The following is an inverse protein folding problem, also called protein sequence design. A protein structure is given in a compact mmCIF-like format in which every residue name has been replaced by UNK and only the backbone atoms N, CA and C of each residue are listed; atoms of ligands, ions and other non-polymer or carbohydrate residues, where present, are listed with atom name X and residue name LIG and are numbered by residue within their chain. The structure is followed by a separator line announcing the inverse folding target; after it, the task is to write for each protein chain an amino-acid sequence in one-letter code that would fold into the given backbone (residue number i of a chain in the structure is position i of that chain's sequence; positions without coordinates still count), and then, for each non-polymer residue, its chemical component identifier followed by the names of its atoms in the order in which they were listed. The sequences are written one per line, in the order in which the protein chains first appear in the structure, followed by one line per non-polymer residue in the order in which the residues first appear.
data_IF_065375874512
#
_entry.id   IF_065375874512
#
_cell.length_a   1.000
_cell.length_b   1.000
_cell.length_c   1.000
_cell.angle_alpha   90.00
_cell.angle_beta   90.00
_cell.angle_gamma   90.00
#
_symmetry.space_group_name_H-M   'P 1'
#
loop_
_entity.id
_entity.type
_entity.pdbx_description
1 polymer ?
#
# COMPACT_ATOMS: atom_id res chain seq x y z
N UNK A 1 7.28 -21.19 5.31
CA UNK A 1 7.86 -20.20 4.30
C UNK A 1 7.13 -19.83 2.71
N UNK A 2 6.58 -20.50 2.20
CA UNK A 2 5.77 -20.28 0.88
C UNK A 2 5.05 -19.12 1.76
N UNK A 3 4.12 -19.49 2.73
CA UNK A 3 2.74 -18.69 3.31
C UNK A 3 3.40 -17.08 3.83
N UNK A 4 4.46 -17.07 4.05
CA UNK A 4 5.20 -15.76 5.09
C UNK A 4 5.62 -15.24 3.58
N UNK A 5 6.23 -15.86 2.52
CA UNK A 5 6.57 -15.20 1.63
C UNK A 5 5.46 -14.40 0.84
N UNK A 6 4.19 -15.40 0.80
CA UNK A 6 2.98 -14.31 0.85
C UNK A 6 2.84 -12.73 1.54
N UNK A 7 2.78 -13.50 2.32
CA UNK A 7 2.76 -11.25 3.14
C UNK A 7 3.17 -10.74 3.19
N UNK A 8 4.33 -11.27 2.44
CA UNK A 8 5.33 -10.35 2.28
C UNK A 8 5.11 -9.51 0.93
N UNK A 9 4.75 -10.47 -0.03
CA UNK A 9 4.88 -9.90 -1.51
C UNK A 9 3.31 -9.40 -1.61
N UNK A 10 2.63 -10.22 -1.15
CA UNK A 10 1.09 -9.48 -1.98
C UNK A 10 0.27 -7.82 -1.30
N UNK A 11 1.24 -7.84 0.20
CA UNK A 11 0.97 -6.53 1.01
C UNK A 11 1.95 -6.02 1.29
N UNK A 12 2.79 -5.90 0.19
CA UNK A 12 4.24 -5.01 0.16
C UNK A 12 3.63 -3.54 0.07
N UNK A 13 3.13 -3.03 0.04
CA UNK A 13 2.41 -1.25 -0.23
C UNK A 13 1.53 -1.20 0.76
N UNK A 14 1.11 -2.03 1.97
CA UNK A 14 0.37 -2.10 2.97
C UNK A 14 0.84 -2.29 4.37
N UNK A 15 1.94 -3.19 4.23
CA UNK A 15 2.98 -3.24 5.64
C UNK A 15 4.01 -3.86 4.81
N UNK A 16 5.10 -2.43 5.02
CA UNK A 16 5.74 -2.62 4.70
C UNK A 16 7.42 -3.15 5.31
N UNK A 17 7.01 -3.30 6.79
CA UNK A 17 7.90 -3.97 7.57
C UNK A 17 7.56 -5.48 7.57
N UNK A 18 6.46 -6.14 7.06
CA UNK A 18 6.27 -7.48 6.52
C UNK A 18 7.91 -7.67 6.99
N UNK A 19 8.59 -7.66 5.71
CA UNK A 19 10.03 -8.57 5.27
C UNK A 19 11.22 -8.02 6.76
N UNK A 20 11.08 -7.35 7.59
CA UNK A 20 11.97 -6.88 8.48
C UNK A 20 11.62 -8.24 9.45
N UNK A 21 9.88 -8.40 9.97
CA UNK A 21 9.54 -9.26 10.40
C UNK A 21 9.72 -10.88 10.07
N UNK A 22 9.45 -10.87 9.17
CA UNK A 22 10.21 -12.01 8.65
C UNK A 22 11.11 -12.47 8.61
N UNK A 23 12.37 -11.65 8.08
CA UNK A 23 13.60 -12.41 8.88
C UNK A 23 13.69 -12.51 9.87
N UNK A 24 13.30 -12.10 10.81
CA UNK A 24 13.63 -12.68 12.45
C UNK A 24 12.75 -14.10 12.75
N UNK A 25 11.57 -14.24 12.46
CA UNK A 25 11.33 -15.19 12.13
C UNK A 25 11.54 -16.39 11.35
N UNK A 26 12.64 -15.99 10.27
CA UNK A 26 13.57 -17.06 9.54
C UNK A 26 14.56 -17.44 10.20
N UNK A 27 14.97 -16.26 11.41
CA UNK A 27 16.10 -16.74 11.88
C UNK A 27 15.53 -17.55 13.19
N UNK A 28 14.95 -17.31 13.54
CA UNK A 28 14.28 -18.21 14.76
C UNK A 28 14.05 -19.64 14.30
N UNK A 29 13.36 -19.12 12.65
CA UNK A 29 12.56 -20.85 11.81
C UNK A 29 14.08 -21.79 12.03
N UNK A 30 15.02 -21.42 11.60
CA UNK A 30 16.48 -22.24 10.96
C UNK A 30 16.93 -22.62 12.70
N UNK A 31 16.82 -22.25 13.75
CA UNK A 31 17.13 -22.77 15.07
C UNK A 31 16.47 -23.61 15.60
N UNK A 32 15.17 -23.62 15.64
CA UNK A 32 14.26 -24.75 15.90
C UNK A 32 13.89 -25.69 14.72
N UNK A 33 14.31 -25.79 13.37
CA UNK A 33 14.19 -26.86 12.13
C UNK A 33 15.65 -27.37 12.64
N UNK A 34 16.62 -27.18 12.66
CA UNK A 34 18.13 -27.29 13.49
C UNK A 34 17.81 -28.41 14.47
N UNK A 35 17.25 -27.90 15.61
CA UNK A 35 16.99 -28.39 16.82
C UNK A 35 16.02 -29.94 16.46
N UNK A 36 15.15 -29.70 16.08
CA UNK A 36 14.29 -30.92 15.51
C UNK A 36 14.58 -31.80 14.97
N UNK A 37 15.73 -31.46 13.66
CA UNK A 37 16.64 -32.40 13.20
C UNK A 37 17.48 -32.99 13.92
N UNK A 38 17.99 -32.71 14.96
CA UNK A 38 19.08 -33.02 15.54
C UNK A 38 18.74 -33.80 16.86
N UNK A 39 17.66 -33.23 17.40
CA UNK A 39 17.26 -33.91 18.25
C UNK A 39 16.30 -34.21 18.76
N UNK A 40 14.74 -34.45 17.76
CA UNK A 40 13.29 -34.73 17.48
C UNK A 40 13.52 -35.72 16.71
N UNK A 41 13.90 -35.88 15.22
CA UNK A 41 13.40 -36.58 14.76
C UNK A 41 14.76 -38.04 14.23
N UNK A 42 13.99 -38.74 13.77
CA UNK A 42 14.80 -40.05 13.83
C UNK A 42 15.41 -39.57 12.06
N UNK A 43 16.73 -39.96 11.76
CA UNK A 43 17.72 -39.77 10.71
C UNK A 43 17.10 -40.40 9.13
N UNK A 44 16.72 -39.29 8.39
CA UNK A 44 15.86 -39.33 7.45
C UNK A 44 16.78 -40.49 6.26
N UNK A 45 16.57 -41.11 5.55
CA UNK A 45 17.23 -41.30 4.42
C UNK A 45 17.63 -40.82 3.15
N UNK A 46 18.93 -40.47 2.86
CA UNK A 46 19.42 -39.15 1.86
C UNK A 46 18.60 -39.22 0.53
N UNK A 47 18.17 -38.34 0.83
CA UNK A 47 17.51 -38.03 -1.16
C UNK A 47 18.16 -37.20 -1.89
N UNK A 48 18.79 -37.26 -3.31
CA UNK A 48 19.01 -36.30 -4.09
C UNK A 48 17.78 -35.84 -4.39
N UNK A 49 17.58 -34.43 -4.46
CA UNK A 49 16.90 -33.30 -5.25
C UNK A 49 17.74 -32.68 -6.00
N UNK A 50 17.18 -32.49 -7.20
CA UNK A 50 17.47 -31.71 -8.22
C UNK A 50 17.75 -30.23 -7.88
N UNK A 51 16.04 -30.22 -7.74
CA UNK A 51 15.16 -28.61 -7.47
C UNK A 51 14.09 -28.86 -6.11
N UNK A 52 13.87 -27.88 -5.80
CA UNK A 52 12.28 -27.65 -5.27
C UNK A 52 11.68 -28.51 -5.57
N UNK A 53 11.00 -28.62 -6.69
CA UNK A 53 9.88 -29.34 -7.66
C UNK A 53 9.12 -28.53 -7.77
N UNK A 54 7.13 -28.43 -7.23
CA UNK A 54 6.28 -27.53 -7.13
C UNK A 54 6.20 -26.88 -6.78
N UNK A 55 7.10 -25.77 -5.60
CA UNK A 55 7.32 -25.06 -4.69
C UNK A 55 7.96 -24.13 -5.91
N UNK A 56 8.59 -23.94 -6.99
CA UNK A 56 9.33 -23.08 -7.68
C UNK A 56 8.48 -22.29 -8.81
N UNK A 57 7.33 -23.12 -9.20
CA UNK A 57 6.27 -22.54 -10.19
C UNK A 57 4.92 -21.84 -9.32
N UNK A 58 5.01 -22.55 -8.02
CA UNK A 58 4.07 -22.28 -6.91
C UNK A 58 4.58 -20.32 -6.88
N UNK A 59 5.98 -19.80 -6.16
CA UNK A 59 6.56 -19.13 -5.83
C UNK A 59 6.35 -17.54 -7.15
N UNK A 60 6.49 -18.80 -8.12
CA UNK A 60 6.64 -17.61 -9.46
C UNK A 60 5.34 -17.41 -9.99
N UNK A 61 4.43 -18.09 -9.81
CA UNK A 61 2.57 -17.88 -9.67
C UNK A 61 2.47 -16.67 -8.58
N UNK A 62 2.61 -16.76 -7.02
CA UNK A 62 2.61 -15.46 -6.09
C UNK A 62 3.27 -14.22 -6.34
N UNK A 63 4.16 -14.30 -7.29
CA UNK A 63 5.06 -12.95 -7.71
C UNK A 63 4.07 -12.20 -8.66
N UNK A 64 3.79 -13.23 -9.73
CA UNK A 64 2.69 -12.36 -10.61
C UNK A 64 0.97 -12.11 -10.11
N UNK A 65 0.54 -12.52 -9.03
CA UNK A 65 -0.33 -12.23 -8.42
C UNK A 65 -0.46 -10.94 -7.26
N UNK A 66 1.44 -11.13 -6.98
CA UNK A 66 1.42 -9.33 -5.78
C UNK A 66 1.56 -8.50 -6.78
N UNK A 67 2.08 -8.62 -8.32
CA UNK A 67 1.82 -7.40 -8.74
C UNK A 67 0.23 -7.53 -8.49
N UNK A 68 -0.55 -7.80 -9.29
CA UNK A 68 -2.34 -7.23 -9.73
C UNK A 68 -2.28 -6.94 -7.99
N UNK A 69 -2.26 -7.66 -6.99
CA UNK A 69 -2.61 -7.15 -5.52
C UNK A 69 -2.27 -5.61 -5.25
N UNK A 70 -1.08 -5.66 -5.04
CA UNK A 70 -0.04 -4.34 -4.94
C UNK A 70 -1.24 -2.98 -5.80
N UNK A 71 -0.85 -3.39 -7.15
CA UNK A 71 -1.45 -2.27 -8.32
C UNK A 71 -2.87 -1.88 -7.71
N UNK A 72 -4.12 -3.05 -7.18
CA UNK A 72 -5.59 -2.88 -6.77
C UNK A 72 -5.40 -2.06 -5.46
N UNK A 73 -4.10 -2.31 -4.91
CA UNK A 73 -3.62 -1.73 -3.13
C UNK A 73 -3.90 0.07 -3.45
N UNK A 74 -2.84 0.67 -4.41
CA UNK A 74 -2.39 1.44 -4.96
C UNK A 74 -3.40 2.35 -5.60
N UNK A 75 -4.40 1.45 -6.61
CA UNK A 75 -5.39 2.17 -7.11
C UNK A 75 -6.67 2.50 -6.24
N UNK A 76 -7.27 1.50 -5.30
CA UNK A 76 -8.25 1.14 -4.52
C UNK A 76 -8.33 2.05 -3.34
N UNK A 77 -6.94 2.10 -2.16
CA UNK A 77 -6.78 1.59 -1.19
C UNK A 77 -5.98 3.03 -0.72
N UNK A 78 -5.54 3.49 -1.40
CA UNK A 78 -3.99 5.10 -1.48
C UNK A 78 -4.57 6.44 -1.86
N UNK A 79 -4.49 6.94 -0.89
CA UNK A 79 -4.58 8.33 -1.18
C UNK A 79 -3.46 8.79 -2.25
N UNK A 80 -2.40 8.02 -2.21
CA UNK A 80 -1.12 8.47 -2.99
C UNK A 80 -1.07 8.58 -4.20
N UNK A 81 -2.69 8.17 -5.03
CA UNK A 81 -2.81 8.22 -6.67
C UNK A 81 -3.31 10.08 -6.44
N UNK A 82 -4.33 10.61 -5.52
CA UNK A 82 -4.52 11.81 -5.38
C UNK A 82 -3.74 12.78 -5.43
N UNK A 83 -2.24 12.17 -4.51
CA UNK A 83 -1.54 12.95 -4.28
C UNK A 83 -0.17 13.32 -5.42
N UNK A 84 -0.27 12.18 -6.12
CA UNK A 84 0.27 12.13 -7.57
C UNK A 84 -0.06 12.84 -8.56
N UNK A 85 -1.25 12.28 -8.53
CA UNK A 85 -1.78 13.43 -9.80
C UNK A 85 -3.12 14.01 -9.35
N UNK A 86 -3.05 15.13 -8.65
CA UNK A 86 -3.59 16.27 -8.45
C UNK A 86 -4.52 16.79 -9.62
N UNK A 87 -4.33 16.58 -10.93
CA UNK A 87 -4.65 17.53 -12.13
C UNK A 87 -5.99 16.04 -12.39
N UNK A 88 -5.59 15.50 -11.93
CA UNK A 88 -6.94 13.78 -12.38
C UNK A 88 -7.94 13.87 -11.06
N UNK A 89 -7.13 14.42 -10.18
CA UNK A 89 -8.94 14.48 -8.92
C UNK A 89 -9.34 15.67 -8.36
N UNK A 90 -8.24 16.72 -8.96
CA UNK A 90 -9.10 18.68 -8.64
C UNK A 90 -10.20 18.62 -9.16
N UNK A 91 -11.32 18.53 -8.73
CA UNK A 91 -12.68 19.01 -8.81
C UNK A 91 -12.56 20.55 -9.36
N UNK A 92 -13.15 20.74 -10.51
CA UNK A 92 -13.02 22.11 -11.12
C UNK A 92 -13.93 22.89 -10.27
N UNK A 93 -13.47 23.29 -9.23
CA UNK A 93 -14.53 24.52 -8.70
C UNK A 93 -14.94 25.22 -9.67
N UNK A 94 -16.47 25.12 -9.82
CA UNK A 94 -17.09 25.71 -10.73
C UNK A 94 -16.44 27.50 -10.41
N UNK A 95 -15.90 28.22 -12.05
CA UNK A 95 -15.59 29.05 -11.71
C UNK A 95 -16.35 30.49 -11.52
N UNK A 96 -18.31 29.83 -11.41
CA UNK A 96 -19.17 30.61 -10.58
C UNK A 96 -19.24 31.13 -9.38
N UNK A 97 -18.40 29.93 -8.43
CA UNK A 97 -18.84 30.31 -7.01
C UNK A 97 -17.49 31.45 -6.12
N UNK A 98 -16.42 31.33 -7.34
CA UNK A 98 -15.66 32.65 -7.43
C UNK A 98 -16.13 33.79 -7.60
N UNK A 99 -16.34 33.94 -9.02
CA UNK A 99 -17.13 35.35 -9.43
C UNK A 99 -18.31 35.65 -8.20
N UNK A 100 -19.28 34.90 -7.82
CA UNK A 100 -20.26 35.24 -6.93
C UNK A 100 -19.87 35.36 -6.08
N UNK A 101 -19.23 35.01 -4.74
CA UNK A 101 -18.53 35.34 -3.20
C UNK A 101 -17.29 36.99 -3.63
N UNK A 102 -17.08 37.25 -4.91
CA UNK A 102 -16.67 38.70 -5.36
C UNK A 102 -17.61 39.31 -5.95
N UNK A 103 -18.47 38.73 -5.77
CA UNK A 103 -19.91 40.03 -6.40
C UNK A 103 -20.41 40.73 -5.18
N UNK A 104 -20.83 39.29 -4.31
CA UNK A 104 -21.06 39.65 -2.86
C UNK A 104 -20.38 40.76 -1.87
N UNK A 105 -19.39 40.70 -2.21
CA UNK A 105 -18.39 41.61 -0.96
C UNK A 105 -18.60 43.00 -2.19
N UNK A 106 -18.23 43.38 -3.57
CA UNK A 106 -19.07 44.12 -3.72
C UNK A 106 -19.90 45.21 -3.56
N UNK A 107 -21.08 44.52 -3.87
CA UNK A 107 -22.31 44.71 -2.87
C UNK A 107 -22.53 44.90 -1.15
N UNK A 108 -21.57 44.35 -0.37
CA UNK A 108 -21.28 44.72 0.71
C UNK A 108 -20.44 45.89 1.08
N UNK A 109 -19.55 45.80 -0.04
CA UNK A 109 -18.38 47.48 0.32
C UNK A 109 -19.96 48.33 -0.51
N UNK A 110 -20.33 48.25 -1.18
CA UNK A 110 -21.35 49.55 -1.82
C UNK A 110 -22.37 50.28 -0.89
N UNK A 111 -22.64 49.10 0.14
CA UNK A 111 -23.97 49.17 0.76
C UNK A 111 -22.92 50.00 2.41
N UNK A 112 -22.48 49.55 2.76
CA UNK A 112 -21.30 50.12 3.14
C UNK A 112 -21.15 51.63 3.31
N UNK A 113 -20.61 51.70 2.37
CA UNK A 113 -20.15 53.22 1.73
C UNK A 113 -21.26 54.23 1.42
N UNK A 114 -22.60 53.85 1.12
CA UNK A 114 -23.73 54.47 0.92
C UNK A 114 -24.36 54.98 2.58
N UNK A 115 -23.86 54.27 3.42
CA UNK A 115 -24.39 54.86 5.17
C UNK A 115 -23.10 55.47 5.49
N UNK A 116 -22.04 55.79 4.90
CA UNK A 116 -21.40 56.60 5.34
C UNK A 116 -21.35 58.16 5.08
N UNK A 117 -21.86 58.42 3.72
CA UNK A 117 -22.24 60.04 3.24
C UNK A 117 -23.62 60.37 3.92
N UNK A 118 -24.46 60.11 4.34
CA UNK A 118 -25.48 60.54 5.39
C UNK A 118 -25.54 60.96 6.73
N UNK A 119 -24.38 61.46 7.24
CA UNK A 119 -23.91 62.25 8.13
C UNK A 119 -23.60 63.32 8.02
#
# INVERSE_FOLDING_TARGET
MVVQFGYITLFASAFPLAGALALVCNALELGSDLFKLCFLCRRPPSERAANIGIWEPLLAFQVALSIFTNLFLFSFASDQMALLFPSLYAEEEPVTAAEGRGLLRAIAQAAVGTAAQQH
#
